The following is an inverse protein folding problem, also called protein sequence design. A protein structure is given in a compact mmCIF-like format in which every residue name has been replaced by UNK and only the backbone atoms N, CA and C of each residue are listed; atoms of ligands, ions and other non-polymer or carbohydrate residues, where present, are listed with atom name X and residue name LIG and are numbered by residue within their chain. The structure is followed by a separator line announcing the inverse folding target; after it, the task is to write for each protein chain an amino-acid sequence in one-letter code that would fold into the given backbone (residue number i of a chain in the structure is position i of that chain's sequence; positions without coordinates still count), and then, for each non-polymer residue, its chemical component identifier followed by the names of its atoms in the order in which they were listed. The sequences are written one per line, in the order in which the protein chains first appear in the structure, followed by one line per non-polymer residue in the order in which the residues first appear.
data_IF_669207866835
#
_entry.id   IF_669207866835
#
_cell.length_a   1.000
_cell.length_b   1.000
_cell.length_c   1.000
_cell.angle_alpha   90.00
_cell.angle_beta   90.00
_cell.angle_gamma   90.00
#
_symmetry.space_group_name_H-M   'P 1'
#
loop_
_entity.id
_entity.type
_entity.pdbx_description
1 polymer ?
#
# COMPACT_ATOMS: atom_id res chain seq x y z
N UNK A 1 -9.33 29.19 -16.22
CA UNK A 1 -10.61 28.81 -17.77
C UNK A 1 -9.53 27.91 -18.64
N UNK A 2 -8.54 28.05 -19.62
CA UNK A 2 -8.09 27.16 -20.49
C UNK A 2 -7.56 25.70 -19.70
N UNK A 3 -6.67 25.77 -18.56
CA UNK A 3 -5.75 24.53 -18.02
C UNK A 3 -6.91 23.63 -17.11
N UNK A 4 -7.86 24.38 -16.30
CA UNK A 4 -8.71 23.51 -15.82
C UNK A 4 -9.74 22.37 -16.45
N UNK A 5 -10.07 22.52 -17.71
CA UNK A 5 -10.41 21.89 -18.61
C UNK A 5 -9.49 20.67 -19.06
N UNK A 6 -8.41 21.13 -19.39
CA UNK A 6 -7.23 20.14 -19.73
C UNK A 6 -7.33 19.18 -18.37
N UNK A 7 -7.07 19.68 -17.44
CA UNK A 7 -6.68 18.85 -16.10
C UNK A 7 -8.33 17.69 -16.05
N UNK A 8 -9.20 18.58 -15.77
CA UNK A 8 -10.46 17.78 -16.07
C UNK A 8 -10.75 16.37 -16.83
N UNK A 9 -10.47 16.89 -18.04
CA UNK A 9 -10.32 15.47 -19.57
C UNK A 9 -9.67 14.61 -18.75
N UNK A 10 -7.99 14.94 -18.50
CA UNK A 10 -6.83 13.83 -18.45
C UNK A 10 -7.80 12.69 -17.19
N UNK A 11 -8.05 13.38 -15.84
CA UNK A 11 -8.85 12.48 -15.14
C UNK A 11 -9.77 11.40 -15.08
N UNK A 12 -10.35 12.21 -15.90
CA UNK A 12 -12.17 11.47 -16.61
C UNK A 12 -11.71 10.11 -17.25
N UNK A 13 -10.64 10.18 -18.46
CA UNK A 13 -10.58 9.02 -18.75
C UNK A 13 -9.33 8.26 -18.42
N UNK A 14 -8.97 8.61 -17.25
CA UNK A 14 -7.83 7.39 -16.34
C UNK A 14 -8.72 6.37 -15.40
N UNK A 15 -9.94 7.14 -14.74
CA UNK A 15 -11.17 6.18 -13.87
C UNK A 15 -11.55 5.41 -14.95
N UNK A 16 -12.28 5.15 -16.05
CA UNK A 16 -13.23 4.56 -16.22
C UNK A 16 -11.87 3.14 -16.98
N UNK A 17 -11.28 3.40 -17.74
CA UNK A 17 -9.87 2.70 -18.10
C UNK A 17 -9.48 1.48 -16.96
N UNK A 18 -9.24 2.55 -15.75
CA UNK A 18 -8.64 1.41 -14.29
C UNK A 18 -9.79 0.36 -13.96
N UNK A 19 -11.43 0.95 -14.13
CA UNK A 19 -12.25 -0.61 -14.34
C UNK A 19 -11.99 -1.64 -14.47
N UNK A 20 -12.03 -1.96 -16.10
CA UNK A 20 -11.75 -2.97 -17.10
C UNK A 20 -10.37 -3.39 -17.00
N UNK A 21 -9.41 -2.84 -16.38
CA UNK A 21 -8.04 -3.74 -15.85
C UNK A 21 -7.83 -3.93 -14.84
N UNK A 22 -8.91 -4.01 -13.45
CA UNK A 22 -8.62 -3.88 -12.22
C UNK A 22 -8.79 -5.32 -11.65
N UNK A 23 -8.39 -6.61 -12.89
CA UNK A 23 -8.68 -7.71 -12.34
C UNK A 23 -7.03 -8.57 -12.55
N UNK A 24 -6.70 -8.41 -11.26
CA UNK A 24 -5.91 -9.66 -10.94
C UNK A 24 -6.15 -11.02 -10.46
N UNK A 25 -7.35 -10.87 -11.30
CA UNK A 25 -8.18 -12.18 -11.53
C UNK A 25 -7.64 -13.48 -12.32
N UNK A 26 -6.91 -14.15 -11.48
CA UNK A 26 -6.07 -15.36 -11.94
C UNK A 26 -6.96 -16.45 -12.28
N UNK A 27 -6.92 -16.86 -13.70
CA UNK A 27 -7.10 -17.81 -14.45
C UNK A 27 -6.62 -19.36 -13.62
N UNK A 28 -6.90 -20.63 -13.70
CA UNK A 28 -6.65 -21.48 -13.24
C UNK A 28 -4.88 -21.89 -13.44
N UNK A 29 -4.56 -21.78 -14.61
CA UNK A 29 -3.39 -21.25 -15.39
C UNK A 29 -2.51 -20.65 -14.54
N UNK A 30 -2.61 -19.91 -14.28
CA UNK A 30 -1.81 -18.49 -13.18
C UNK A 30 -1.67 -18.90 -11.83
N UNK A 31 -2.32 -19.69 -11.47
CA UNK A 31 -2.47 -19.62 -9.76
C UNK A 31 -1.18 -20.05 -9.52
N UNK A 32 -0.10 -21.28 -10.41
CA UNK A 32 0.66 -21.91 -9.96
C UNK A 32 1.90 -20.73 -9.78
N UNK A 33 2.10 -19.93 -10.55
CA UNK A 33 3.30 -18.63 -11.25
C UNK A 33 2.69 -17.91 -9.90
N UNK A 34 1.41 -17.43 -9.43
CA UNK A 34 1.57 -16.34 -8.43
C UNK A 34 1.53 -17.07 -7.29
N UNK A 35 1.85 -18.33 -7.04
CA UNK A 35 2.09 -19.08 -5.76
C UNK A 35 3.56 -19.09 -5.42
N UNK A 36 4.22 -19.19 -6.51
CA UNK A 36 5.26 -19.44 -6.45
C UNK A 36 6.51 -18.02 -6.36
N UNK A 37 5.52 -16.99 -6.96
CA UNK A 37 5.90 -15.84 -6.99
C UNK A 37 5.55 -14.72 -5.58
N UNK A 38 4.33 -15.76 -4.33
CA UNK A 38 4.31 -15.55 -3.41
C UNK A 38 5.35 -16.06 -2.49
N UNK A 39 5.56 -17.48 -2.68
CA UNK A 39 6.74 -17.96 -2.12
C UNK A 39 8.20 -17.39 -2.28
N UNK A 40 8.80 -17.48 -2.83
CA UNK A 40 9.80 -16.48 -3.35
C UNK A 40 10.22 -14.99 -2.89
N UNK A 41 8.94 -14.46 -2.79
CA UNK A 41 8.76 -12.92 -2.33
C UNK A 41 8.96 -13.54 -0.38
N UNK A 42 8.39 -14.49 -0.36
CA UNK A 42 8.08 -14.20 1.07
C UNK A 42 9.57 -14.87 1.66
N UNK A 43 10.33 -15.57 0.80
CA UNK A 43 11.92 -16.02 1.21
C UNK A 43 13.03 -14.76 0.63
N UNK A 44 12.73 -14.06 -0.01
CA UNK A 44 13.52 -12.66 -0.70
C UNK A 44 13.12 -12.00 0.70
N UNK A 45 12.59 -11.91 0.91
CA UNK A 45 11.87 -10.70 2.56
C UNK A 45 12.63 -11.27 3.63
N UNK A 46 12.22 -12.71 4.18
CA UNK A 46 12.91 -12.92 5.47
C UNK A 46 14.57 -14.33 5.27
N UNK A 47 14.33 -14.68 3.94
CA UNK A 47 16.09 -15.05 3.91
C UNK A 47 16.24 -16.27 4.98
N UNK A 48 17.44 -16.42 5.26
CA UNK A 48 17.70 -17.34 6.59
C UNK A 48 16.52 -17.40 7.31
N UNK A 49 15.56 -17.10 8.08
CA UNK A 49 14.43 -17.03 8.82
C UNK A 49 12.79 -17.14 7.92
N UNK A 50 13.48 -17.66 7.05
CA UNK A 50 11.72 -17.67 6.38
C UNK A 50 11.38 -19.46 6.56
N UNK A 51 11.72 -20.45 6.66
CA UNK A 51 12.06 -21.78 7.05
C UNK A 51 11.46 -21.73 8.62
N UNK A 52 12.13 -20.98 9.45
CA UNK A 52 11.61 -20.82 11.18
C UNK A 52 10.18 -20.32 10.93
N UNK A 53 9.81 -18.88 10.19
CA UNK A 53 8.74 -18.54 10.09
C UNK A 53 7.52 -19.09 9.26
N UNK A 54 7.58 -20.27 8.27
CA UNK A 54 7.27 -21.27 8.00
C UNK A 54 6.34 -22.15 8.86
N UNK A 55 7.42 -22.80 9.95
CA UNK A 55 7.02 -23.31 10.81
C UNK A 55 6.22 -22.64 12.40
N UNK A 56 6.36 -21.77 12.13
CA UNK A 56 5.59 -21.01 13.35
C UNK A 56 4.27 -20.89 13.01
N UNK A 57 4.05 -20.70 11.74
CA UNK A 57 2.36 -20.35 10.93
C UNK A 57 2.05 -21.92 11.55
N UNK A 58 2.94 -23.04 10.54
CA UNK A 58 2.29 -24.42 10.73
C UNK A 58 2.01 -24.64 11.96
N UNK A 59 2.62 -24.27 12.70
CA UNK A 59 2.38 -24.80 14.32
C UNK A 59 1.06 -23.99 14.85
N UNK A 60 0.74 -22.94 14.45
CA UNK A 60 -0.15 -22.15 14.69
C UNK A 60 -1.34 -22.90 14.15
N UNK A 61 -1.57 -23.47 13.32
CA UNK A 61 -2.54 -23.97 12.47
C UNK A 61 -1.77 -23.98 11.53
N UNK A 62 -2.02 -25.60 10.77
CA UNK A 62 -1.73 -26.84 9.78
C UNK A 62 -1.80 -25.92 8.39
N UNK A 63 -3.08 -24.98 7.93
CA UNK A 63 -3.20 -24.15 6.85
C UNK A 63 -2.20 -22.78 6.52
N UNK A 64 -2.20 -22.15 8.08
CA UNK A 64 -2.33 -20.49 8.41
C UNK A 64 -0.78 -20.11 7.29
N UNK A 65 0.08 -21.31 7.20
CA UNK A 65 1.28 -20.65 6.18
C UNK A 65 0.74 -20.42 5.11
N UNK A 66 -0.06 -21.68 4.17
CA UNK A 66 -0.06 -21.73 3.02
C UNK A 66 -1.17 -20.52 2.47
N UNK A 67 -1.77 -20.36 3.28
CA UNK A 67 -2.96 -19.37 3.02
C UNK A 67 -2.50 -18.03 2.90
N UNK A 68 -1.09 -17.87 4.22
CA UNK A 68 -0.90 -16.89 4.18
C UNK A 68 0.06 -16.22 2.97
N UNK A 69 0.35 -17.33 2.49
CA UNK A 69 1.61 -17.61 1.37
C UNK A 69 0.38 -17.46 -0.34
N UNK A 70 -0.24 -18.14 -0.26
CA UNK A 70 -1.18 -18.08 -1.52
C UNK A 70 -1.98 -17.27 -2.07
N UNK A 71 -2.40 -16.66 -0.50
CA UNK A 71 -3.74 -15.77 -0.62
C UNK A 71 -3.10 -14.11 -0.54
N UNK A 72 -1.93 -14.48 0.43
CA UNK A 72 -1.74 -12.68 0.52
C UNK A 72 0.13 -12.39 0.03
N UNK A 73 0.35 -13.38 -0.20
CA UNK A 73 2.05 -13.04 -0.98
C UNK A 73 1.94 -13.38 -2.06
N UNK A 74 1.25 -14.21 -2.69
CA UNK A 74 1.15 -14.26 -4.26
C UNK A 74 0.40 -13.33 -4.87
N UNK A 75 -1.25 -13.15 -4.52
CA UNK A 75 -1.52 -12.38 -5.65
C UNK A 75 -2.16 -10.57 -5.21
N UNK A 76 -1.79 -10.71 -3.37
CA UNK A 76 -1.45 -9.15 -3.34
C UNK A 76 -0.47 -8.49 -2.95
N UNK A 77 0.67 -8.87 -2.75
CA UNK A 77 2.07 -8.16 -2.34
C UNK A 77 3.31 -8.78 -3.54
N UNK A 78 3.07 -9.73 -4.46
CA UNK A 78 3.81 -10.05 -5.01
C UNK A 78 3.19 -8.83 -6.72
N UNK A 79 4.24 -8.22 -6.94
CA UNK A 79 4.03 -7.88 -8.29
C UNK A 79 3.38 -8.60 -9.16
N UNK A 80 2.37 -8.37 -9.97
CA UNK A 80 2.04 -8.82 -11.05
C UNK A 80 2.94 -9.17 -12.42
N UNK A 81 3.62 -8.38 -12.65
CA UNK A 81 4.30 -8.59 -13.87
C UNK A 81 4.80 -9.83 -13.59
N UNK A 82 5.55 -10.30 -12.32
CA UNK A 82 6.23 -11.65 -11.90
C UNK A 82 5.53 -12.93 -12.56
N UNK A 83 3.96 -13.03 -12.41
CA UNK A 83 3.38 -13.78 -12.70
C UNK A 83 2.50 -13.82 -13.88
N UNK A 84 1.95 -12.59 -14.55
CA UNK A 84 1.52 -12.55 -15.20
C UNK A 84 2.36 -12.35 -16.67
N UNK A 85 3.67 -12.18 -16.43
CA UNK A 85 4.75 -11.80 -18.00
C UNK A 85 4.21 -10.83 -18.67
N UNK A 86 4.00 -10.24 -17.85
CA UNK A 86 3.71 -8.54 -18.58
C UNK A 86 4.45 -7.16 -18.07
N UNK A 87 4.76 -6.00 -18.71
CA UNK A 87 5.23 -4.97 -17.95
C UNK A 87 4.31 -4.50 -16.61
N UNK A 88 5.22 -4.22 -15.81
CA UNK A 88 4.97 -3.27 -14.82
C UNK A 88 4.05 -2.05 -14.48
N UNK A 89 3.01 -2.49 -14.69
CA UNK A 89 2.18 -0.80 -15.46
C UNK A 89 2.23 0.66 -13.93
N UNK A 90 2.59 1.69 -14.08
CA UNK A 90 3.13 2.39 -13.32
C UNK A 90 1.90 3.06 -12.19
N UNK A 91 0.68 2.58 -12.27
CA UNK A 91 -0.13 2.84 -11.09
C UNK A 91 -0.32 1.18 -10.21
N UNK A 92 0.98 0.05 -10.66
CA UNK A 92 1.13 -1.08 -9.69
C UNK A 92 1.23 -0.55 -8.16
N UNK A 93 0.92 -1.21 -7.59
CA UNK A 93 1.07 -0.89 -5.81
C UNK A 93 2.55 -2.48 -5.88
N UNK A 94 3.35 -1.85 -6.27
CA UNK A 94 5.01 -3.09 -6.55
C UNK A 94 4.89 -2.90 -5.06
N UNK A 95 6.38 -3.52 -5.03
CA UNK A 95 7.17 -3.96 -3.62
C UNK A 95 7.50 -2.91 -3.00
N UNK A 96 7.67 -1.87 -3.37
CA UNK A 96 7.85 -0.77 -2.07
C UNK A 96 6.34 -0.13 -2.08
N UNK A 97 5.83 0.22 -2.51
CA UNK A 97 4.68 1.32 -2.63
C UNK A 97 3.58 0.07 -1.45
N UNK A 98 4.10 -1.16 -1.52
CA UNK A 98 3.15 -2.11 -0.67
C UNK A 98 3.70 -2.18 0.36
N UNK A 99 4.67 -1.89 1.03
CA UNK A 99 5.73 -2.19 2.01
C UNK A 99 4.52 -0.61 2.98
N UNK A 100 5.20 0.50 2.09
CA UNK A 100 4.70 2.00 2.72
C UNK A 100 3.36 2.13 3.39
N UNK A 101 2.25 1.19 2.30
CA UNK A 101 1.29 1.44 2.56
C UNK A 101 0.38 0.72 3.81
N UNK A 102 1.21 -0.47 3.62
CA UNK A 102 1.13 -1.93 4.71
C UNK A 102 1.54 -1.00 5.98
N UNK A 103 3.10 -0.34 6.12
CA UNK A 103 3.65 0.61 7.36
C UNK A 103 2.16 1.69 7.52
N UNK A 104 1.68 2.26 6.59
CA UNK A 104 0.85 3.48 7.28
C UNK A 104 -0.08 2.93 7.87
N UNK A 105 -0.61 2.15 7.31
CA UNK A 105 -2.06 1.14 7.82
C UNK A 105 -1.86 0.37 8.81
N UNK A 106 -0.63 0.04 9.36
CA UNK A 106 -0.63 -1.39 10.80
C UNK A 106 -0.14 -0.20 11.57
N UNK A 107 0.81 0.86 10.91
CA UNK A 107 1.15 2.03 12.34
C UNK A 107 0.27 2.59 12.65
N UNK A 108 -0.79 3.59 12.18
CA UNK A 108 -1.88 4.33 11.99
C UNK A 108 -3.08 3.31 13.24
N UNK A 109 -3.20 2.20 12.96
CA UNK A 109 -3.88 1.15 13.48
C UNK A 109 -3.83 0.82 14.91
N UNK A 110 -2.25 0.89 15.03
CA UNK A 110 -1.71 0.63 16.20
C UNK A 110 -2.11 -0.95 16.93
N UNK A 111 -0.96 -1.45 18.03
CA UNK A 111 -1.29 -2.88 18.53
C UNK A 111 -0.86 -4.20 17.39
N UNK A 112 0.08 -3.73 16.88
CA UNK A 112 0.64 -4.26 15.69
C UNK A 112 1.89 -4.66 15.11
N UNK A 113 2.78 -3.87 16.40
CA UNK A 113 4.43 -3.76 15.93
C UNK A 113 4.67 -4.51 15.34
N UNK A 114 5.18 -5.92 15.49
CA UNK A 114 5.39 -7.34 14.80
C UNK A 114 5.28 -7.01 13.52
N UNK A 115 4.06 -6.53 13.00
CA UNK A 115 3.78 -6.37 11.85
C UNK A 115 4.32 -5.29 11.18
N UNK A 116 4.00 -4.73 11.74
CA UNK A 116 4.91 -2.91 11.45
C UNK A 116 6.47 -3.33 11.02
N UNK A 117 7.36 -3.83 11.81
CA UNK A 117 8.84 -4.01 12.05
C UNK A 117 8.70 -5.41 10.42
N UNK A 118 7.94 -6.23 10.35
CA UNK A 118 7.87 -7.20 9.10
C UNK A 118 8.08 -6.43 7.87
N UNK A 119 7.39 -5.01 7.70
CA UNK A 119 7.03 -4.57 6.40
C UNK A 119 8.19 -3.34 6.26
N UNK A 120 8.77 -3.01 7.84
CA UNK A 120 9.80 -2.00 7.57
C UNK A 120 10.90 -3.37 6.84
N UNK A 121 11.32 -4.49 7.46
CA UNK A 121 12.00 -5.09 6.93
C UNK A 121 11.63 -5.66 5.65
N UNK A 122 10.75 -5.38 5.36
CA UNK A 122 10.32 -5.64 3.65
C UNK A 122 10.97 -4.65 3.08
N UNK A 123 10.40 -3.11 3.44
CA UNK A 123 11.07 -1.83 2.85
C UNK A 123 12.21 -2.55 2.70
N UNK A 124 13.35 -2.35 3.30
CA UNK A 124 14.26 -2.24 3.38
C UNK A 124 15.47 -3.41 2.68
N UNK A 125 14.37 -4.65 2.22
CA UNK A 125 15.09 -5.62 1.74
C UNK A 125 14.55 -5.82 0.26
N UNK A 126 14.10 -3.83 0.13
CA UNK A 126 13.51 -3.73 -1.80
C UNK A 126 14.49 -3.45 -2.22
N UNK A 127 15.59 -2.77 -2.02
CA UNK A 127 16.94 -2.53 -2.69
C UNK A 127 17.12 -3.15 -4.08
N UNK A 128 17.25 -4.16 -3.96
CA UNK A 128 17.33 -4.75 -5.62
C UNK A 128 16.39 -4.55 -6.49
N UNK A 129 15.19 -3.67 -6.65
CA UNK A 129 14.20 -3.07 -7.49
C UNK A 129 15.20 -2.25 -7.79
N UNK A 130 16.08 -1.19 -7.33
CA UNK A 130 16.99 -0.79 -8.54
C UNK A 130 17.86 -1.34 -9.14
N UNK A 131 18.05 -2.68 -9.54
CA UNK A 131 19.00 -2.95 -10.14
C UNK A 131 17.91 -3.27 -11.38
N UNK A 132 16.76 -2.53 -11.55
CA UNK A 132 15.86 -2.93 -12.54
C UNK A 132 15.52 -1.47 -12.86
N UNK A 133 15.66 -0.98 -12.64
CA UNK A 133 15.63 0.86 -12.70
C UNK A 133 16.65 1.77 -13.68
N UNK A 134 15.64 2.27 -14.86
CA UNK A 134 16.70 2.80 -15.82
C UNK A 134 16.70 4.64 -15.71
N UNK A 135 15.69 4.86 -14.86
CA UNK A 135 16.30 6.07 -14.64
C UNK A 135 16.47 6.76 -13.17
N UNK A 136 17.52 8.01 -13.49
CA UNK A 136 18.51 7.76 -11.97
C UNK A 136 17.77 8.87 -11.05
N UNK A 137 16.49 9.74 -11.52
CA UNK A 137 15.82 10.48 -10.16
C UNK A 137 14.69 9.41 -9.34
N UNK A 138 14.58 8.61 -10.14
CA UNK A 138 13.25 7.32 -9.64
C UNK A 138 14.39 6.78 -8.97
N UNK A 139 15.57 6.17 -9.18
CA UNK A 139 16.41 5.22 -8.87
C UNK A 139 16.82 5.78 -7.20
N UNK A 140 16.70 7.16 -7.31
CA UNK A 140 17.53 7.79 -6.02
C UNK A 140 16.73 8.02 -5.14
N UNK A 141 15.23 7.71 -5.59
CA UNK A 141 13.69 8.14 -4.22
C UNK A 141 13.87 6.39 -3.58
N UNK A 142 14.09 5.39 -4.83
CA UNK A 142 14.05 4.33 -3.96
C UNK A 142 15.08 3.97 -3.22
N UNK A 143 16.39 4.26 -3.69
CA UNK A 143 17.31 4.34 -2.76
C UNK A 143 17.04 4.90 -1.27
N UNK A 144 16.71 5.87 -1.33
CA UNK A 144 16.36 6.24 -0.03
C UNK A 144 15.03 5.62 0.87
N UNK A 145 13.93 5.25 0.42
CA UNK A 145 13.13 5.11 0.78
C UNK A 145 13.17 3.46 1.20
N UNK A 146 13.97 2.92 0.49
CA UNK A 146 14.75 1.43 1.14
C UNK A 146 15.90 1.38 1.85
N UNK A 147 16.00 2.55 2.59
CA UNK A 147 17.43 2.79 3.44
C UNK A 147 16.86 3.09 5.10
N UNK A 148 17.18 2.80 6.02
CA UNK A 148 16.54 3.21 7.69
C UNK A 148 16.35 3.84 7.77
N UNK A 149 17.05 5.57 7.04
CA UNK A 149 16.80 6.80 7.29
C UNK A 149 14.92 6.87 6.22
N UNK A 150 15.02 6.38 5.38
CA UNK A 150 13.63 6.31 4.57
C UNK A 150 13.02 5.58 5.33
N UNK A 151 12.67 4.48 6.09
CA UNK A 151 11.64 4.17 7.05
C UNK A 151 11.44 4.41 7.87
N UNK A 152 12.33 5.25 9.17
CA UNK A 152 12.26 6.36 9.77
C UNK A 152 11.84 7.64 9.22
N UNK A 153 11.43 8.17 8.20
CA UNK A 153 10.91 9.13 7.85
C UNK A 153 9.28 8.75 7.49
N UNK A 154 9.32 7.44 6.56
CA UNK A 154 7.83 6.94 6.39
C UNK A 154 7.10 6.93 7.83
N UNK A 155 7.77 6.13 9.06
CA UNK A 155 6.96 6.17 10.37
C UNK A 155 6.93 7.68 10.67
N UNK A 156 7.83 8.37 10.60
CA UNK A 156 7.32 9.72 11.25
C UNK A 156 6.36 10.58 10.28
N UNK A 157 6.02 10.56 9.07
CA UNK A 157 5.21 11.17 8.26
C UNK A 157 4.12 10.34 8.96
N UNK A 158 3.67 9.42 9.00
CA UNK A 158 2.60 8.95 8.89
C UNK A 158 2.19 9.21 10.81
N UNK A 159 2.99 9.18 11.57
CA UNK A 159 2.52 10.04 13.22
C UNK A 159 1.96 11.14 12.72
N UNK A 160 2.52 11.92 12.08
CA UNK A 160 2.15 13.35 11.51
C UNK A 160 1.08 13.49 10.87
N UNK A 161 0.73 12.79 10.34
CA UNK A 161 -0.68 12.60 9.47
C UNK A 161 -1.41 11.89 10.94
N UNK A 162 -1.43 11.08 11.36
CA UNK A 162 -2.71 10.54 12.58
C UNK A 162 -2.70 11.59 13.58
N UNK A 163 -1.83 12.37 13.97
CA UNK A 163 -1.78 13.45 14.85
C UNK A 163 -2.57 14.81 14.35
N UNK A 164 -3.13 15.04 12.84
CA UNK A 164 -4.11 15.92 12.07
C UNK A 164 -5.10 15.16 12.06
N UNK A 165 -5.35 14.29 12.08
CA UNK A 165 -6.52 13.32 11.66
C UNK A 165 -7.13 13.26 12.82
N UNK A 166 -6.40 12.55 14.04
CA UNK A 166 -7.17 12.99 15.34
C UNK A 166 -7.15 14.02 16.16
N UNK A 167 -6.09 14.85 15.80
CA UNK A 167 -6.11 16.67 16.29
C UNK A 167 -7.45 17.33 15.13
N UNK A 168 -7.99 17.35 14.55
CA UNK A 168 -8.98 17.92 13.58
C UNK A 168 -9.73 17.99 13.98
N UNK A 169 -10.39 19.10 14.92
CA UNK A 169 -11.74 19.22 14.88
C UNK A 169 -12.28 19.71 13.71
N UNK A 170 -13.46 19.11 13.18
CA UNK A 170 -14.57 18.95 11.93
C UNK A 170 -13.85 20.53 11.31
N UNK A 171 -13.41 21.60 11.35
CA UNK A 171 -13.65 22.81 10.60
C UNK A 171 -14.49 22.91 9.57
N UNK A 172 -15.04 21.77 8.96
CA UNK A 172 -16.07 22.32 7.83
C UNK A 172 -17.52 21.81 8.67
N UNK A 173 -17.47 21.10 9.89
CA UNK A 173 -18.80 21.44 10.35
C UNK A 173 -19.28 22.71 11.29
N UNK A 174 -18.75 23.40 11.18
CA UNK A 174 -18.93 24.76 11.74
C UNK A 174 -19.13 26.16 10.84
N UNK A 175 -18.80 25.21 9.76
CA UNK A 175 -19.25 26.62 8.29
C UNK A 175 -20.91 26.12 7.84
N UNK A 176 -21.65 25.58 8.59
CA UNK A 176 -22.96 24.93 8.15
C UNK A 176 -24.01 25.42 8.81
N UNK A 177 -23.84 25.62 10.03
CA UNK A 177 -24.68 25.83 10.79
C UNK A 177 -25.86 27.57 10.12
N UNK A 178 -26.76 27.36 9.50
CA UNK A 178 -27.48 28.76 9.38
C UNK A 178 -27.64 29.39 10.68
N UNK A 179 -27.68 30.49 10.59
CA UNK A 179 -28.28 31.49 11.68
C UNK A 179 -29.60 31.50 11.95
N UNK A 180 -29.74 30.77 13.02
CA UNK A 180 -31.59 30.92 13.37
C UNK A 180 -31.96 31.85 14.30
N UNK A 181 -31.36 33.21 14.00
CA UNK A 181 -31.62 34.28 14.70
C UNK A 181 -33.09 35.28 13.96
N UNK A 182 -33.98 34.38 13.47
CA UNK A 182 -35.29 35.13 13.03
C UNK A 182 -36.21 35.63 14.50
N UNK A 183 -35.92 36.28 14.65
CA UNK A 183 -37.18 37.12 15.21
C UNK A 183 -38.35 36.85 15.17
N UNK A 184 -39.27 36.27 15.32
CA UNK A 184 -40.49 35.54 15.66
C UNK A 184 -41.25 37.08 16.24
N UNK A 185 -42.24 37.73 15.11
CA UNK A 185 -43.21 38.65 15.37
C UNK A 185 -43.93 38.52 16.39
N UNK A 186 -44.26 39.40 17.69
CA UNK A 186 -45.14 38.92 18.64
C UNK A 186 -46.68 39.69 17.98
N UNK A 187 -48.05 38.59 17.88
CA UNK A 187 -49.04 38.99 16.94
C UNK A 187 -49.89 39.35 18.56
N UNK A 188 -49.99 40.66 18.81
CA UNK A 188 -51.59 41.23 18.90
C UNK A 188 -52.35 41.79 18.22
#
# INVERSE_FOLDING_TARGET
MAWEKRARSSWTVSFQQRRDSNSRRLSPEQLQDCFQAGSDLFDHIYSRQSHKLRQVLTHNHPDLGEYILNFQYGPLFAPASQYLHTSEPVWEVNRVRMSLVAIAALHAQGGVAPQVVSHIYGLLRARPVLEQMTKDAERESIEFLTSEHGAQWALQLVNEVCRVVEGSEDAERESSSPDTSASRPSKL
#
